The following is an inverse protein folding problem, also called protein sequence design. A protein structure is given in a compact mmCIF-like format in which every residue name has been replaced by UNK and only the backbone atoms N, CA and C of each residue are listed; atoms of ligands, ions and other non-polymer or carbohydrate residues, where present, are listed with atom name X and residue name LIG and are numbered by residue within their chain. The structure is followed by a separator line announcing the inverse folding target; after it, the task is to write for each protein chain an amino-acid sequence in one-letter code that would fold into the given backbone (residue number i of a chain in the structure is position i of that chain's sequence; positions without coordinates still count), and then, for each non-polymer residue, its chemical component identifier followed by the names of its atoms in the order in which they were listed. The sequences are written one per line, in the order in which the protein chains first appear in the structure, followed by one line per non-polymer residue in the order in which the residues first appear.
data_IF_217075766959
#
_entry.id   IF_217075766959
#
_cell.length_a   1.000
_cell.length_b   1.000
_cell.length_c   1.000
_cell.angle_alpha   90.00
_cell.angle_beta   90.00
_cell.angle_gamma   90.00
#
_symmetry.space_group_name_H-M   'P 1'
#
loop_
_entity.id
_entity.type
_entity.pdbx_description
1 polymer ?
#
# COMPACT_ATOMS: atom_id res chain seq x y z
N UNK A 1 50.56 11.78 -12.03
CA UNK A 1 50.15 10.12 -12.18
C UNK A 1 48.85 9.81 -11.97
N UNK A 2 47.91 9.55 -12.54
CA UNK A 2 46.74 9.46 -12.68
C UNK A 2 46.07 8.45 -11.44
N UNK A 3 45.46 9.05 -10.69
CA UNK A 3 44.68 8.24 -9.64
C UNK A 3 43.52 7.43 -10.39
N UNK A 4 43.97 6.28 -10.25
CA UNK A 4 42.67 5.33 -10.86
C UNK A 4 41.51 5.64 -10.08
N UNK A 5 40.12 5.64 -11.01
CA UNK A 5 39.10 5.95 -10.53
C UNK A 5 38.09 4.14 -10.39
N UNK A 6 38.26 3.60 -9.02
CA UNK A 6 37.77 2.54 -8.88
C UNK A 6 36.70 2.66 -9.09
N UNK A 7 35.98 2.44 -10.05
CA UNK A 7 34.42 1.76 -9.51
C UNK A 7 34.06 0.82 -8.84
N UNK A 8 33.71 1.78 -7.40
CA UNK A 8 33.24 1.17 -6.54
C UNK A 8 31.56 1.78 -5.87
N UNK A 9 31.00 0.97 -6.84
CA UNK A 9 29.43 1.72 -6.52
C UNK A 9 29.05 1.08 -5.55
N UNK A 10 29.36 2.09 -4.26
CA UNK A 10 28.98 1.43 -2.57
C UNK A 10 27.63 1.92 -2.63
N UNK A 11 26.75 0.82 -2.92
CA UNK A 11 25.68 1.39 -2.82
C UNK A 11 25.31 1.88 -1.82
N UNK A 12 24.81 3.23 -2.14
CA UNK A 12 24.50 3.97 -0.25
C UNK A 12 22.89 3.21 0.34
N UNK A 13 23.25 3.09 1.55
CA UNK A 13 22.38 2.56 2.43
C UNK A 13 20.66 3.17 1.84
N UNK A 14 20.13 2.67 0.86
CA UNK A 14 19.02 2.82 0.76
C UNK A 14 18.33 3.38 1.88
N UNK A 15 17.69 4.90 1.87
CA UNK A 15 17.45 5.11 2.93
C UNK A 15 16.31 4.37 3.64
N UNK A 16 16.18 4.18 5.41
CA UNK A 16 15.35 3.48 6.50
C UNK A 16 14.30 3.98 6.39
N UNK A 17 13.53 5.21 5.56
CA UNK A 17 12.30 5.52 5.51
C UNK A 17 11.39 5.06 4.93
N UNK A 18 11.88 3.78 3.86
CA UNK A 18 11.38 3.20 2.78
C UNK A 18 10.78 1.81 3.32
N UNK A 19 9.80 1.13 4.35
CA UNK A 19 9.41 -0.27 4.50
C UNK A 19 8.94 -0.71 3.35
N UNK A 20 10.16 -1.73 2.91
CA UNK A 20 9.10 -3.10 2.37
C UNK A 20 8.25 -3.26 2.43
N UNK A 21 7.12 -3.28 1.77
CA UNK A 21 5.68 -4.47 2.20
C UNK A 21 5.29 -5.32 1.08
N UNK A 22 5.35 -6.13 1.66
CA UNK A 22 4.98 -7.74 0.81
C UNK A 22 4.32 -8.39 1.39
N UNK A 23 3.02 -8.35 0.47
CA UNK A 23 1.67 -9.36 0.97
C UNK A 23 1.89 -10.43 0.34
N UNK A 24 1.09 -11.61 0.61
CA UNK A 24 0.79 -12.72 -0.15
C UNK A 24 -0.49 -13.41 0.73
N UNK A 25 -1.84 -12.77 -0.26
CA UNK A 25 -3.14 -13.18 -0.07
C UNK A 25 -3.53 -14.48 -0.99
N UNK A 26 -3.72 -15.56 -0.51
CA UNK A 26 -4.33 -16.75 -0.69
C UNK A 26 -5.91 -16.71 -0.85
N UNK A 27 -6.64 -16.33 -2.09
CA UNK A 27 -8.12 -16.46 -2.25
C UNK A 27 -8.52 -17.54 -2.24
N UNK A 28 -9.26 -18.67 -1.55
CA UNK A 28 -9.70 -19.90 -1.70
C UNK A 28 -8.20 -20.94 -2.24
N UNK A 29 -8.78 -21.98 -2.73
CA UNK A 29 -7.41 -23.02 -3.05
C UNK A 29 -7.10 -22.49 -4.22
N UNK A 30 -7.09 -21.96 -4.99
CA UNK A 30 -6.18 -21.77 -5.95
C UNK A 30 -6.11 -20.18 -6.52
N UNK A 31 -6.49 -19.71 -5.78
CA UNK A 31 -5.53 -17.91 -6.33
C UNK A 31 -4.81 -17.57 -5.34
N UNK A 32 -3.22 -17.28 -5.73
CA UNK A 32 -2.69 -16.86 -4.68
C UNK A 32 -2.14 -15.05 -4.62
N UNK A 33 -2.36 -13.87 -4.45
CA UNK A 33 -1.78 -13.24 -5.00
C UNK A 33 -1.09 -12.60 -4.23
N UNK A 34 0.20 -12.47 -5.19
CA UNK A 34 1.51 -11.69 -4.16
C UNK A 34 2.09 -10.14 -4.39
N UNK A 35 1.64 -9.38 -3.87
CA UNK A 35 1.83 -7.96 -3.64
C UNK A 35 3.50 -7.57 -2.96
N UNK A 36 4.42 -6.71 -3.71
CA UNK A 36 5.03 -6.07 -3.52
C UNK A 36 5.29 -4.30 -3.54
N UNK A 37 5.05 -3.63 -2.35
CA UNK A 37 4.78 -2.25 -2.63
C UNK A 37 6.03 -1.28 -1.22
N UNK A 38 6.34 -0.30 -1.80
CA UNK A 38 6.78 0.14 -0.89
C UNK A 38 6.17 1.17 -0.42
N UNK A 39 6.08 1.14 0.96
CA UNK A 39 4.50 1.80 2.15
C UNK A 39 5.15 3.20 2.78
N UNK A 40 4.57 3.94 2.75
CA UNK A 40 4.82 5.20 3.82
C UNK A 40 3.93 4.86 5.08
N UNK A 41 4.61 4.96 6.41
CA UNK A 41 3.45 4.83 7.18
C UNK A 41 2.30 5.82 7.17
N UNK A 42 2.75 6.80 7.10
CA UNK A 42 1.56 8.42 6.45
C UNK A 42 0.70 7.98 5.44
N UNK A 43 1.06 7.02 4.35
CA UNK A 43 0.32 6.54 3.38
C UNK A 43 -0.31 5.28 3.46
N UNK A 44 -0.49 4.18 4.25
CA UNK A 44 -0.66 3.52 5.23
C UNK A 44 -2.11 4.27 6.04
N UNK A 45 -1.64 5.04 7.36
CA UNK A 45 -2.85 5.76 7.66
C UNK A 45 -3.80 6.58 6.72
N UNK A 46 -3.40 7.15 5.89
CA UNK A 46 -4.20 8.22 4.78
C UNK A 46 -5.36 7.26 4.18
N UNK A 47 -4.29 5.74 3.73
CA UNK A 47 -5.63 5.28 2.66
C UNK A 47 -6.55 4.69 4.12
N UNK A 48 -6.17 4.22 4.98
CA UNK A 48 -7.29 3.60 6.11
C UNK A 48 -8.80 4.46 6.52
N UNK A 49 -7.98 5.72 6.14
CA UNK A 49 -9.17 6.81 6.89
C UNK A 49 -10.03 7.42 5.20
N UNK A 50 -9.50 7.24 4.74
CA UNK A 50 -10.06 7.65 3.11
C UNK A 50 -11.14 6.23 2.99
N UNK A 51 -10.38 4.78 2.98
CA UNK A 51 -11.89 3.35 2.83
C UNK A 51 -12.73 3.98 3.93
N UNK A 52 -12.48 4.16 5.24
CA UNK A 52 -13.31 4.49 6.10
C UNK A 52 -14.60 5.39 5.99
N UNK A 53 -13.93 6.67 5.17
CA UNK A 53 -14.81 7.86 4.77
C UNK A 53 -15.73 7.39 3.51
N UNK A 54 -14.94 6.88 2.20
CA UNK A 54 -15.73 5.82 1.08
C UNK A 54 -16.63 4.58 1.95
N UNK A 55 -16.49 4.05 2.82
CA UNK A 55 -17.34 3.27 3.08
C UNK A 55 -18.47 3.94 3.89
N UNK A 56 -18.29 4.55 4.57
CA UNK A 56 -19.28 5.05 5.43
C UNK A 56 -20.37 5.90 4.63
N UNK A 57 -19.94 6.60 3.51
CA UNK A 57 -20.83 7.74 2.26
C UNK A 57 -21.71 6.09 1.19
N UNK A 58 -20.79 5.08 1.41
CA UNK A 58 -21.47 3.94 0.54
C UNK A 58 -22.84 3.41 1.54
N UNK A 59 -22.36 2.99 2.53
CA UNK A 59 -23.41 2.68 3.33
C UNK A 59 -24.64 3.25 3.65
N UNK A 60 -24.27 4.79 4.03
CA UNK A 60 -25.46 6.03 4.16
C UNK A 60 -26.07 5.60 2.91
N UNK A 61 -25.74 6.24 1.85
CA UNK A 61 -26.22 5.67 0.33
C UNK A 61 -26.97 4.57 0.22
N UNK A 62 -26.55 3.13 0.77
CA UNK A 62 -27.48 2.25 0.74
C UNK A 62 -28.60 2.26 1.61
N UNK A 63 -27.77 2.76 2.86
CA UNK A 63 -29.57 2.76 3.52
C UNK A 63 -30.54 4.30 3.30
N UNK A 64 -29.98 4.78 2.53
CA UNK A 64 -31.16 5.51 1.91
C UNK A 64 -31.70 5.06 1.08
N UNK A 65 -31.00 4.51 0.05
CA UNK A 65 -32.02 3.49 -1.11
C UNK A 65 -33.02 2.18 -0.71
N UNK A 66 -32.32 1.93 0.70
CA UNK A 66 -33.14 0.90 1.32
C UNK A 66 -34.71 1.56 2.42
N UNK A 67 -34.01 2.78 2.83
CA UNK A 67 -35.54 3.52 3.40
C UNK A 67 -36.60 4.17 2.56
N UNK A 68 -36.02 4.39 1.49
CA UNK A 68 -36.84 5.12 0.21
C UNK A 68 -37.62 3.96 -0.57
N UNK A 69 -37.73 2.20 -0.31
CA UNK A 69 -38.47 1.85 -0.49
C UNK A 69 -39.05 0.56 -0.06
N UNK A 70 -39.27 1.39 1.41
CA UNK A 70 -40.58 1.33 2.24
C UNK A 70 -41.48 2.38 2.59
#
# INVERSE_FOLDING_TARGET
MPLVQEEGSVALPSHPEEIKSTFEMRVGKNITLQASARITPAGVISTGVALAAMMFAAGYLVSSLRGSRR
#
